data_IF_615606659375
#
_entry.id   IF_615606659375
#
_cell.length_a   1.000
_cell.length_b   1.000
_cell.length_c   1.000
_cell.angle_alpha   90.00
_cell.angle_beta   90.00
_cell.angle_gamma   90.00
#
_symmetry.space_group_name_H-M   'P 1'
#
loop_
_entity.id
_entity.type
_entity.pdbx_description
1 polymer ?
#
# COMPACT_ATOMS: atom_id res chain seq x y z
N UNK A 1 -22.47 3.85 -11.45
CA UNK A 1 -22.67 4.82 -10.43
C UNK A 1 -23.52 4.56 -9.80
N UNK A 2 -22.95 4.13 -8.66
CA UNK A 2 -23.79 3.64 -7.22
C UNK A 2 -23.00 4.35 -5.88
N UNK A 3 -24.28 5.30 -5.23
CA UNK A 3 -24.53 6.03 -4.68
C UNK A 3 -23.34 6.30 -3.45
N UNK A 4 -22.83 7.73 -3.57
CA UNK A 4 -21.86 8.50 -2.78
C UNK A 4 -22.46 8.61 -1.39
N UNK A 5 -24.11 8.44 -0.93
CA UNK A 5 -24.49 9.23 0.31
C UNK A 5 -24.94 8.40 1.34
N UNK A 6 -24.42 7.43 1.30
CA UNK A 6 -24.98 6.60 2.75
C UNK A 6 -24.44 5.89 3.52
N UNK A 7 -23.02 5.98 3.32
CA UNK A 7 -22.42 5.30 4.23
C UNK A 7 -21.41 6.36 5.28
N UNK A 8 -21.94 8.14 5.89
CA UNK A 8 -21.53 8.60 6.66
C UNK A 8 -22.17 8.62 7.71
N UNK A 9 -22.50 8.10 8.90
CA UNK A 9 -23.12 8.60 9.99
C UNK A 9 -23.04 7.73 11.02
N UNK A 10 -21.63 7.05 11.36
CA UNK A 10 -21.54 5.23 12.16
C UNK A 10 -20.18 5.43 13.39
N UNK A 11 -20.29 5.36 14.81
CA UNK A 11 -19.60 5.85 16.10
C UNK A 11 -18.49 5.02 15.97
N UNK A 12 -17.20 6.46 17.33
CA UNK A 12 -16.09 5.46 17.74
C UNK A 12 -15.97 4.03 17.64
N UNK A 13 -16.62 2.95 17.28
CA UNK A 13 -16.72 1.62 17.30
C UNK A 13 -16.35 1.10 15.45
N UNK A 14 -17.12 2.13 14.96
CA UNK A 14 -16.34 1.38 13.65
C UNK A 14 -15.40 2.19 12.97
N UNK A 15 -14.55 3.05 13.04
CA UNK A 15 -13.58 3.47 12.99
C UNK A 15 -12.83 2.12 11.73
N UNK A 16 -12.32 0.98 12.54
CA UNK A 16 -12.34 -0.35 11.97
C UNK A 16 -12.97 -0.95 10.70
N UNK A 17 -14.24 -0.31 10.66
CA UNK A 17 -15.00 -1.17 9.79
C UNK A 17 -14.93 -0.07 8.37
N UNK A 18 -14.46 1.03 8.82
CA UNK A 18 -14.37 2.13 7.77
C UNK A 18 -13.13 1.85 7.38
N UNK A 19 -12.03 1.58 7.93
CA UNK A 19 -10.54 1.11 7.90
C UNK A 19 -10.31 0.54 6.60
N UNK A 20 -11.18 -1.01 7.25
CA UNK A 20 -11.04 -2.37 6.28
C UNK A 20 -12.00 -1.70 4.87
N UNK A 21 -13.36 -1.23 4.91
CA UNK A 21 -14.26 -0.93 3.79
C UNK A 21 -13.37 0.08 2.59
N UNK A 22 -12.10 1.14 2.85
CA UNK A 22 -11.88 1.62 2.25
C UNK A 22 -11.01 1.05 1.44
N UNK A 23 -9.92 0.24 2.48
CA UNK A 23 -8.39 -0.67 1.73
C UNK A 23 -9.51 -1.66 1.05
N UNK A 24 -10.44 -2.30 0.97
CA UNK A 24 -11.01 -3.51 -0.29
C UNK A 24 -11.07 -1.87 -1.72
N UNK A 25 -11.81 -0.81 -1.49
CA UNK A 25 -11.74 0.12 -2.65
C UNK A 25 -10.19 0.24 -3.00
N UNK A 26 -9.39 0.47 -2.16
CA UNK A 26 -7.83 1.56 -2.70
C UNK A 26 -7.21 0.15 -3.42
N UNK A 27 -7.12 -1.01 -2.29
CA UNK A 27 -6.72 -2.54 -2.66
C UNK A 27 -7.06 -2.56 -5.16
N UNK A 28 -8.13 -2.48 -5.34
CA UNK A 28 -8.96 -2.29 -6.01
C UNK A 28 -8.44 -0.93 -7.10
N UNK A 29 -8.46 -0.77 -6.85
CA UNK A 29 -7.85 0.83 -7.25
C UNK A 29 -5.93 1.48 -7.53
N UNK A 30 -5.34 1.01 -6.94
CA UNK A 30 -3.54 1.23 -6.67
C UNK A 30 -2.96 -0.05 -6.40
N UNK A 31 -3.65 -1.36 -6.79
CA UNK A 31 -2.81 -2.66 -6.33
C UNK A 31 -2.30 -3.02 -5.16
N UNK A 32 -1.67 -3.89 -5.39
CA UNK A 32 -1.50 -4.88 -3.89
C UNK A 32 -0.25 -4.03 -3.10
N UNK A 33 0.52 -3.60 -3.69
CA UNK A 33 1.82 -2.49 -2.75
C UNK A 33 1.47 -1.37 -2.21
N UNK A 34 0.21 -1.40 -1.46
CA UNK A 34 -0.32 -0.03 -1.08
C UNK A 34 -0.54 -0.10 0.84
N UNK A 35 0.41 0.46 1.24
CA UNK A 35 -0.38 1.21 2.72
C UNK A 35 -0.81 2.01 2.92
N UNK A 36 -2.24 2.07 3.87
CA UNK A 36 -3.00 2.43 4.23
C UNK A 36 -2.99 3.22 5.42
N UNK A 37 -2.64 4.20 5.28
CA UNK A 37 -2.29 5.54 6.49
C UNK A 37 -4.14 6.01 6.95
N UNK A 38 -4.39 5.64 8.41
CA UNK A 38 -5.62 6.59 8.43
C UNK A 38 -5.39 7.55 9.81
N UNK A 39 -5.61 9.00 9.32
CA UNK A 39 -5.85 9.98 10.77
C UNK A 39 -6.92 9.84 11.59
N UNK A 40 -6.08 9.14 12.90
CA UNK A 40 -7.04 10.02 13.80
C UNK A 40 -6.51 10.65 14.90
N UNK A 41 -7.01 11.58 15.04
CA UNK A 41 -6.51 12.61 16.11
C UNK A 41 -5.38 13.19 15.58
N UNK A 42 -4.29 13.12 16.51
CA UNK A 42 -2.90 13.53 15.76
C UNK A 42 -1.98 12.40 15.29
N UNK A 43 -2.60 11.24 15.07
CA UNK A 43 -1.60 10.23 14.47
C UNK A 43 -1.87 9.31 13.28
N UNK A 44 -1.19 9.35 12.46
CA UNK A 44 -1.43 8.62 11.40
C UNK A 44 -1.48 6.96 11.86
N UNK A 45 -2.24 6.01 12.09
CA UNK A 45 -2.42 4.89 12.14
C UNK A 45 -2.88 3.73 11.03
N UNK A 46 -1.99 2.89 11.12
CA UNK A 46 -2.11 1.33 10.22
C UNK A 46 -2.20 0.30 10.83
N UNK A 47 -3.61 -0.40 10.62
CA UNK A 47 -4.60 -1.75 11.01
C UNK A 47 -4.46 -2.50 10.29
N UNK A 48 -3.90 -3.73 10.97
CA UNK A 48 -4.40 -5.48 10.35
C UNK A 48 -4.89 -6.59 11.10
N UNK A 49 -5.53 -7.18 10.48
CA UNK A 49 -6.38 -8.19 11.21
C UNK A 49 -5.64 -9.28 10.85
N UNK A 50 -4.90 -10.47 11.39
CA UNK A 50 -5.04 -11.62 11.45
C UNK A 50 -5.26 -12.48 11.24
N UNK A 51 -5.25 -13.61 10.90
CA UNK A 51 -5.91 -15.03 10.49
C UNK A 51 -7.26 -14.55 10.05
N UNK A 52 -7.24 -13.69 9.34
CA UNK A 52 -8.52 -13.88 8.33
C UNK A 52 -8.06 -13.45 6.70
N UNK A 53 -8.80 -14.51 6.16
CA UNK A 53 -8.45 -14.77 4.72
C UNK A 53 -8.94 -13.54 3.81
N UNK A 54 -7.83 -12.60 3.87
CA UNK A 54 -7.91 -11.32 3.14
C UNK A 54 -7.21 -11.41 1.80
N UNK A 55 -7.67 -10.70 0.95
CA UNK A 55 -7.42 -10.97 -0.50
C UNK A 55 -5.51 -10.26 -0.32
N UNK A 56 -4.93 -9.71 1.14
CA UNK A 56 -3.31 -9.23 0.86
C UNK A 56 -2.52 -10.46 1.26
N UNK A 57 -3.66 -11.53 1.79
CA UNK A 57 -2.87 -12.83 2.28
C UNK A 57 -2.96 -14.26 0.78
N UNK A 58 -4.18 -13.91 0.63
CA UNK A 58 -3.91 -14.49 -1.10
C UNK A 58 -3.24 -14.00 -1.86
N UNK A 59 -2.67 -12.86 -1.92
CA UNK A 59 -1.96 -11.98 -2.50
C UNK A 59 0.03 -12.56 -2.20
N UNK A 60 -0.27 -12.13 -1.10
CA UNK A 60 1.09 -12.58 -0.37
C UNK A 60 1.77 -14.02 -0.71
N UNK A 61 0.74 -15.18 -0.51
CA UNK A 61 1.26 -16.28 -0.75
C UNK A 61 1.00 -16.12 -2.54
N UNK A 62 0.92 -15.16 -3.29
CA UNK A 62 1.02 -15.17 -5.08
C UNK A 62 2.70 -14.94 -4.74
N UNK A 63 3.28 -13.62 -4.05
CA UNK A 63 4.56 -13.14 -3.60
C UNK A 63 5.59 -14.38 -3.84
N UNK A 64 5.24 -14.88 -2.13
CA UNK A 64 5.64 -16.34 -1.87
C UNK A 64 6.05 -17.11 -3.23
N UNK A 65 5.02 -17.48 -4.05
CA UNK A 65 5.23 -18.18 -5.30
C UNK A 65 6.22 -17.60 -6.00
N UNK A 66 6.29 -16.23 -6.69
CA UNK A 66 7.27 -15.68 -7.14
C UNK A 66 8.54 -15.17 -6.81
N UNK A 67 8.91 -15.55 -5.23
CA UNK A 67 10.14 -15.43 -4.81
C UNK A 67 11.00 -16.82 -4.82
N UNK A 68 9.67 -18.26 -4.17
CA UNK A 68 10.57 -19.16 -4.74
C UNK A 68 10.87 -20.10 -5.97
N UNK A 69 10.32 -19.43 -7.52
CA UNK A 69 10.80 -19.16 -8.75
C UNK A 69 11.58 -18.97 -8.57
N UNK A 70 12.17 -16.86 -8.24
CA UNK A 70 13.43 -17.42 -8.49
C UNK A 70 14.67 -17.40 -7.51
N UNK A 71 13.83 -17.96 -6.40
CA UNK A 71 15.02 -18.72 -5.88
C UNK A 71 15.65 -20.38 -6.68
N UNK A 72 14.80 -21.18 -6.79
CA UNK A 72 15.02 -21.74 -8.08
C UNK A 72 15.93 -21.91 -9.14
N UNK A 73 16.09 -20.40 -9.47
CA UNK A 73 16.92 -19.94 -10.76
C UNK A 73 17.83 -20.10 -10.37
N UNK A 74 18.33 -19.83 -8.75
CA UNK A 74 19.55 -19.22 -8.27
C UNK A 74 20.42 -20.68 -7.38
N UNK A 75 20.35 -21.72 -7.63
CA UNK A 75 20.92 -22.63 -6.77
C UNK A 75 21.50 -23.84 -7.46
N UNK A 76 22.66 -23.90 -7.81
CA UNK A 76 24.07 -24.91 -8.00
C UNK A 76 24.60 -24.91 -6.70
N UNK A 77 24.47 -25.05 -5.91
CA UNK A 77 24.96 -25.45 -4.23
C UNK A 77 24.13 -25.88 -3.28
N UNK A 78 24.70 -27.26 -2.88
CA UNK A 78 23.84 -28.05 -2.28
C UNK A 78 24.43 -27.48 -0.76
N UNK A 79 23.43 -27.37 0.16
CA UNK A 79 23.56 -27.98 1.92
C UNK A 79 22.15 -28.25 2.67
N UNK A 80 22.20 -29.15 2.86
CA UNK A 80 20.77 -29.61 3.79
C UNK A 80 21.18 -29.95 5.26
N UNK A 81 20.75 -29.00 6.29
CA UNK A 81 20.36 -29.03 7.62
C UNK A 81 19.87 -28.14 8.37
N UNK A 82 18.46 -28.50 8.32
CA UNK A 82 17.81 -28.25 9.67
C UNK A 82 17.72 -27.02 10.06
N UNK A 83 16.83 -26.21 9.36
CA UNK A 83 15.76 -25.43 10.23
C UNK A 83 14.50 -25.56 10.58
N UNK A 84 13.62 -25.32 11.59
CA UNK A 84 12.30 -26.28 11.46
C UNK A 84 11.35 -24.90 10.77
N UNK A 85 10.81 -25.67 10.22
CA UNK A 85 9.56 -24.98 9.33
C UNK A 85 8.80 -24.10 10.18
N UNK A 86 9.49 -22.59 10.50
CA UNK A 86 8.96 -21.71 10.68
C UNK A 86 7.97 -21.57 9.44
N UNK A 87 6.30 -21.65 8.92
CA UNK A 87 5.82 -21.42 7.98
C UNK A 87 6.17 -19.40 7.41
N UNK A 88 6.82 -20.04 6.11
CA UNK A 88 7.59 -18.71 5.25
C UNK A 88 6.17 -17.86 5.40
N UNK A 89 5.42 -17.83 6.30
CA UNK A 89 3.99 -16.49 5.87
C UNK A 89 5.01 -15.19 6.04
N UNK A 90 4.40 -14.66 4.38
CA UNK A 90 4.87 -13.22 4.36
C UNK A 90 4.62 -12.44 5.44
N UNK A 91 5.89 -11.47 6.18
CA UNK A 91 5.86 -10.73 7.23
C UNK A 91 4.31 -9.62 6.49
N UNK A 92 3.36 -9.60 7.11
CA UNK A 92 2.39 -8.99 6.97
C UNK A 92 2.75 -7.06 6.86
N UNK A 93 2.35 -6.68 6.34
CA UNK A 93 2.61 -4.71 5.46
C UNK A 93 2.76 -4.34 6.94
N UNK A 94 2.17 -4.29 8.23
CA UNK A 94 2.25 -4.07 9.19
C UNK A 94 3.43 -3.78 10.12
N UNK A 95 3.73 -5.32 10.01
CA UNK A 95 5.20 -5.88 10.88
C UNK A 95 6.39 -5.07 9.78
N UNK A 96 6.67 -5.47 8.16
CA UNK A 96 7.32 -4.88 7.63
C UNK A 96 7.50 -3.32 7.93
N UNK A 97 6.61 -2.14 7.58
CA UNK A 97 6.28 -0.94 8.29
C UNK A 97 6.94 -0.73 9.65
N UNK A 98 6.46 -2.14 10.99
CA UNK A 98 6.90 -1.10 12.08
C UNK A 98 7.82 -1.52 12.45
N UNK A 99 8.64 -2.74 11.78
CA UNK A 99 9.81 -2.83 11.80
C UNK A 99 11.01 -1.65 10.95
N UNK A 100 10.47 -1.10 9.95
CA UNK A 100 11.30 -0.29 9.09
C UNK A 100 11.27 1.22 9.71
N UNK A 101 10.25 1.70 10.36
CA UNK A 101 10.06 2.83 11.34
C UNK A 101 10.57 2.51 12.60
N UNK A 102 10.88 1.43 12.94
CA UNK A 102 10.78 1.34 14.62
C UNK A 102 10.27 1.65 15.32
N UNK A 103 8.79 1.27 15.22
CA UNK A 103 7.41 2.14 15.55
C UNK A 103 6.90 0.22 16.31
N UNK A 104 6.49 0.38 17.70
CA UNK A 104 5.72 -0.70 18.78
C UNK A 104 4.26 -0.76 18.14
N UNK A 105 4.02 -2.48 17.43
CA UNK A 105 3.07 -2.68 17.44
C UNK A 105 1.73 -3.07 18.74
N UNK A 106 0.89 -2.68 18.63
CA UNK A 106 -0.17 -2.95 19.75
C UNK A 106 -1.08 -4.09 19.33
N UNK A 107 -1.65 -4.53 20.18
CA UNK A 107 -3.03 -5.07 20.00
C UNK A 107 -4.33 -4.58 20.97
N UNK A 108 -5.05 -3.22 20.33
CA UNK A 108 -5.88 -2.68 21.67
C UNK A 108 -7.07 -3.75 21.69
N UNK A 109 -7.43 -4.26 22.65
CA UNK A 109 -8.47 -4.58 23.19
C UNK A 109 -8.25 -6.29 22.55
N UNK A 110 -9.77 -7.07 23.07
CA UNK A 110 -10.09 -8.37 22.47
C UNK A 110 -10.13 -8.57 21.24
N UNK A 111 -9.85 -8.57 20.30
CA UNK A 111 -10.32 -8.16 19.13
C UNK A 111 -9.48 -8.59 18.08
N UNK A 112 -8.47 -8.86 18.62
CA UNK A 112 -7.18 -9.64 17.93
C UNK A 112 -6.39 -8.08 16.65
N UNK A 113 -7.05 -7.59 16.78
CA UNK A 113 -6.13 -6.56 15.95
C UNK A 113 -5.06 -6.09 15.93
N UNK A 114 -4.00 -5.48 14.74
CA UNK A 114 -2.97 -5.11 15.34
C UNK A 114 -3.33 -3.82 15.28
N UNK A 115 -2.33 -3.17 15.76
CA UNK A 115 -2.28 -1.79 15.44
C UNK A 115 -0.79 -0.85 15.32
N UNK A 116 -0.49 -0.38 14.72
CA UNK A 116 0.90 0.72 14.73
C UNK A 116 0.81 2.07 14.50
N UNK A 117 1.07 3.42 14.54
CA UNK A 117 1.20 5.36 14.07
C UNK A 117 1.78 5.25 14.89
N UNK A 118 2.45 6.55 14.30
CA UNK A 118 2.95 7.71 14.53
C UNK A 118 2.32 8.85 14.17
N UNK A 119 3.08 10.18 14.69
CA UNK A 119 2.63 11.24 15.05
C UNK A 119 2.08 11.99 13.29
N UNK A 120 1.48 12.90 13.09
CA UNK A 120 0.94 13.28 11.57
C UNK A 120 2.22 14.27 11.41
N UNK A 121 2.87 15.17 11.98
CA UNK A 121 3.83 15.66 11.61
C UNK A 121 5.26 14.81 11.29
N UNK A 122 5.07 13.86 11.70
CA UNK A 122 6.11 12.51 11.09
C UNK A 122 5.92 12.31 9.42
N UNK A 123 4.80 12.74 8.92
CA UNK A 123 4.24 11.82 7.78
C UNK A 123 5.51 12.54 6.42
N UNK A 124 5.87 13.27 6.58
CA UNK A 124 6.94 13.62 5.27
C UNK A 124 7.86 13.09 5.77
N UNK A 125 8.50 12.81 6.86
CA UNK A 125 10.15 11.74 7.14
C UNK A 125 9.87 10.54 6.93
N UNK A 126 8.77 9.77 7.01
CA UNK A 126 8.46 8.38 6.96
C UNK A 126 8.37 7.97 5.50
N UNK A 127 8.02 9.13 4.46
CA UNK A 127 7.42 8.97 3.52
C UNK A 127 8.64 8.64 2.39
N UNK A 128 9.78 9.33 2.38
CA UNK A 128 11.17 8.28 1.71
C UNK A 128 11.10 7.40 1.76
N UNK A 129 11.09 7.02 2.98
CA UNK A 129 11.65 5.60 3.31
C UNK A 129 10.35 4.68 3.50
N UNK A 130 9.35 4.31 3.16
CA UNK A 130 8.17 4.08 2.81
C UNK A 130 8.31 3.51 1.49
N UNK A 131 8.63 4.85 0.73
CA UNK A 131 8.53 4.34 -0.62
C UNK A 131 9.47 4.00 -1.63
N UNK A 132 10.67 4.34 -0.68
CA UNK A 132 12.25 3.38 -1.52
C UNK A 132 11.54 1.88 -1.17
N UNK A 133 11.21 1.88 -0.41
CA UNK A 133 10.56 0.39 -0.35
C UNK A 133 9.70 -0.34 -1.68
N UNK A 134 9.24 0.79 -2.62
CA UNK A 134 8.38 0.75 -3.71
C UNK A 134 6.74 0.67 -3.32
N UNK A 135 6.73 1.00 -1.70
CA UNK A 135 5.18 0.65 -1.34
C UNK A 135 4.68 2.36 -1.54
N UNK A 136 3.70 2.07 -2.76
CA UNK A 136 1.96 3.33 -2.55
C UNK A 136 1.80 3.53 -1.12
N UNK A 137 1.79 4.56 -0.73
CA UNK A 137 1.41 5.00 0.56
C UNK A 137 -0.39 5.98 0.28
N UNK A 138 -1.30 5.85 0.56
CA UNK A 138 -2.73 5.70 0.95
C UNK A 138 -2.88 6.84 2.16
N UNK A 139 -2.99 8.20 2.37
CA UNK A 139 -3.13 8.63 3.37
C UNK A 139 -4.58 8.94 3.07
N UNK A 140 -5.39 8.99 4.29
CA UNK A 140 -6.63 9.01 4.83
C UNK A 140 -6.84 10.24 6.02
N UNK A 141 -7.23 11.41 5.73
CA UNK A 141 -7.57 12.40 6.92
C UNK A 141 -8.70 12.51 7.64
N UNK A 142 -9.14 12.87 8.11
CA UNK A 142 -10.31 13.06 9.04
C UNK A 142 -11.01 14.89 8.44
N UNK A 143 -12.06 14.45 7.95
CA UNK A 143 -12.35 15.40 7.31
C UNK A 143 -13.40 16.82 8.63
N UNK A 144 -13.21 18.12 8.23
CA UNK A 144 -14.05 18.94 9.09
C UNK A 144 -15.08 18.85 8.85
N UNK A 145 -15.80 18.19 9.72
CA UNK A 145 -17.39 18.10 10.20
C UNK A 145 -18.18 18.61 11.46
N UNK A 146 -18.86 19.73 11.22
CA UNK A 146 -19.32 20.21 12.26
C UNK A 146 -20.38 19.92 12.85
N UNK A 147 -20.89 18.83 12.88
CA UNK A 147 -22.19 17.93 13.33
C UNK A 147 -21.58 16.98 14.28
N UNK A 148 -22.39 17.09 15.58
CA UNK A 148 -21.96 16.29 16.30
C UNK A 148 -22.35 14.52 15.84
N UNK A 149 -21.25 13.62 15.47
CA UNK A 149 -21.18 12.55 14.91
C UNK A 149 -19.40 12.29 14.91
N UNK A 150 -19.42 11.01 14.57
CA UNK A 150 -18.45 10.08 14.25
C UNK A 150 -17.65 11.10 12.90
N UNK A 151 -16.26 11.10 13.01
CA UNK A 151 -15.48 12.02 12.06
C UNK A 151 -15.53 11.61 10.55
N UNK A 152 -15.77 11.85 9.65
CA UNK A 152 -15.69 11.26 7.98
C UNK A 152 -14.48 11.18 8.00
N UNK A 153 -13.93 10.08 6.70
CA UNK A 153 -12.58 10.38 6.66
C UNK A 153 -12.67 9.85 5.17
N UNK A 154 -11.49 10.37 4.42
CA UNK A 154 -11.76 10.15 3.14
C UNK A 154 -9.99 10.38 2.41
N UNK A 155 -9.17 9.41 1.30
CA UNK A 155 -8.39 9.72 0.86
C UNK A 155 -8.32 11.62 0.72
N UNK A 156 -6.95 11.45 1.38
CA UNK A 156 -6.38 13.14 0.93
C UNK A 156 -5.60 13.02 -0.37
N UNK A 157 -4.59 12.39 -0.01
CA UNK A 157 -3.40 12.04 -0.61
C UNK A 157 -3.35 10.27 -0.87
N UNK A 158 -2.59 10.40 -2.25
CA UNK A 158 -1.86 9.00 -2.29
C UNK A 158 -0.46 9.27 -3.21
N UNK A 159 0.45 8.77 -2.53
CA UNK A 159 1.69 8.85 -2.53
C UNK A 159 2.67 7.66 -3.63
N UNK A 160 3.02 7.59 -4.48
CA UNK A 160 3.68 6.75 -5.22
C UNK A 160 5.36 7.08 -5.66
N UNK A 161 6.23 5.63 -5.53
CA UNK A 161 7.46 6.04 -5.94
C UNK A 161 7.85 7.07 -7.02
N UNK A 162 7.44 6.92 -7.95
CA UNK A 162 7.88 7.60 -9.05
C UNK A 162 6.85 9.24 -8.95
N UNK A 163 6.14 9.42 -8.70
CA UNK A 163 5.10 10.47 -8.42
C UNK A 163 5.24 11.32 -6.74
N UNK A 164 6.53 10.97 -6.08
CA UNK A 164 7.01 11.77 -5.61
C UNK A 164 7.67 13.44 -6.15
N UNK A 165 7.02 14.02 -5.42
CA UNK A 165 7.38 15.50 -5.81
C UNK A 165 8.47 16.00 -5.18
N UNK A 166 8.52 15.61 -3.66
CA UNK A 166 9.63 16.30 -2.63
C UNK A 166 10.75 15.73 -2.25
N UNK A 167 11.01 14.66 -3.57
CA UNK A 167 12.22 14.13 -2.45
C UNK A 167 12.74 12.81 -3.50
N UNK A 168 13.21 13.56 -4.97
CA UNK A 168 13.61 12.77 -5.83
C UNK A 168 15.01 13.68 -6.13
N UNK A 169 16.25 13.01 -6.18
CA UNK A 169 17.28 13.65 -7.02
C UNK A 169 17.56 13.13 -8.22
N UNK A 170 16.74 12.56 -9.18
CA UNK A 170 16.59 12.20 -10.16
C UNK A 170 15.41 12.37 -10.98
N UNK A 171 15.21 12.58 -12.14
CA UNK A 171 13.85 12.61 -13.00
C UNK A 171 13.52 10.95 -12.45
N UNK A 172 12.26 11.04 -12.15
CA UNK A 172 11.27 9.97 -11.98
C UNK A 172 10.07 9.91 -13.71
N UNK A 173 10.13 8.78 -13.86
CA UNK A 173 8.97 8.31 -15.09
C UNK A 173 8.11 6.96 -14.92
N UNK A 174 6.97 7.08 -14.80
CA UNK A 174 6.20 6.64 -14.95
C UNK A 174 5.77 5.99 -16.30
N UNK A 175 5.65 5.19 -16.54
CA UNK A 175 5.97 4.14 -17.90
C UNK A 175 4.24 3.33 -18.39
N UNK A 176 3.39 3.70 -19.03
CA UNK A 176 2.82 3.09 -19.06
C UNK A 176 2.78 2.59 -20.52
N UNK A 177 2.42 1.07 -21.16
CA UNK A 177 2.48 0.31 -21.49
C UNK A 177 1.09 -0.20 -22.22
N UNK A 178 0.93 -0.10 -23.63
CA UNK A 178 -0.43 -0.37 -23.91
C UNK A 178 -0.17 -1.20 -25.07
N UNK A 179 -1.20 -2.72 -25.01
CA UNK A 179 -0.51 -3.80 -26.35
C UNK A 179 -2.15 -3.74 -27.11
N UNK A 180 -1.45 -3.57 -28.40
CA UNK A 180 -3.45 -4.02 -29.46
C UNK A 180 -2.81 -4.27 -30.83
N UNK A 181 -3.15 -5.33 -30.97
CA UNK A 181 -2.78 -6.43 -32.21
C UNK A 181 -1.79 -6.23 -32.24
N UNK A 182 -0.82 -5.76 -33.49
CA UNK A 182 0.60 -5.52 -33.64
C UNK A 182 0.98 -4.62 -32.88
N UNK A 183 0.52 -3.68 -32.55
CA UNK A 183 1.31 -2.10 -31.85
C UNK A 183 1.27 -2.25 -30.37
N UNK A 184 2.64 -2.13 -29.86
CA UNK A 184 3.10 -1.87 -28.65
C UNK A 184 2.63 -0.12 -28.23
N UNK A 185 2.35 0.52 -27.45
CA UNK A 185 2.61 1.89 -26.88
C UNK A 185 3.33 1.78 -26.08
N UNK A 186 4.18 2.31 -25.89
CA UNK A 186 4.89 2.83 -24.65
C UNK A 186 4.63 4.57 -24.73
N UNK A 187 4.39 4.87 -23.12
CA UNK A 187 4.84 6.26 -22.80
C UNK A 187 5.39 6.33 -21.33
N UNK A 188 6.04 7.48 -21.51
CA UNK A 188 6.16 7.72 -20.45
C UNK A 188 6.54 9.23 -19.56
N UNK A 189 6.13 9.36 -18.39
CA UNK A 189 5.48 10.40 -18.08
C UNK A 189 6.03 10.94 -16.87
N UNK A 190 6.67 12.57 -16.71
CA UNK A 190 7.60 12.58 -15.07
C UNK A 190 6.78 13.58 -14.56
N UNK A 191 5.77 13.41 -13.86
CA UNK A 191 5.08 14.11 -12.76
C UNK A 191 5.68 15.54 -12.33
N UNK A 192 6.91 15.29 -12.27
CA UNK A 192 7.75 16.36 -11.77
C UNK A 192 8.37 17.88 -12.78
N UNK A 193 8.30 17.05 -14.01
CA UNK A 193 8.08 18.65 -14.44
C UNK A 193 7.07 18.85 -16.20
N UNK A 194 6.56 17.63 -16.03
CA UNK A 194 5.62 17.10 -17.28
C UNK A 194 5.84 16.72 -18.52
N UNK A 195 7.30 16.36 -18.29
CA UNK A 195 8.03 15.58 -19.49
C UNK A 195 7.24 14.52 -19.92
N UNK A 196 6.80 14.55 -21.44
CA UNK A 196 5.90 12.68 -21.68
C UNK A 196 6.33 12.95 -22.84
N UNK A 197 6.76 11.27 -22.89
CA UNK A 197 7.31 10.92 -24.56
C UNK A 197 6.11 9.89 -25.13
N UNK A 198 6.23 9.77 -25.93
CA UNK A 198 5.19 8.51 -26.87
C UNK A 198 6.03 7.69 -27.87
N UNK A 199 6.24 6.62 -27.58
CA UNK A 199 6.56 5.86 -28.79
C UNK A 199 5.54 4.90 -29.22
N UNK A 200 5.16 4.51 -30.34
CA UNK A 200 4.40 3.38 -30.59
C UNK A 200 5.55 2.94 -31.88
N UNK A 201 5.60 1.02 -31.05
CA UNK A 201 6.43 -0.03 -31.64
C UNK A 201 5.12 -0.81 -32.68
N UNK A 202 5.30 -0.98 -33.75
CA UNK A 202 4.74 -1.89 -34.71
C UNK A 202 5.80 -3.16 -35.25
N UNK A 203 5.11 -4.40 -34.77
CA UNK A 203 6.08 -5.54 -35.64
C UNK A 203 5.45 -6.11 -36.40
N UNK A 204 5.59 -6.93 -37.58
CA UNK A 204 5.25 -7.52 -38.58
C UNK A 204 5.67 -8.85 -38.34
N UNK A 205 5.16 -10.30 -38.53
CA UNK A 205 5.26 -11.64 -38.21
C UNK A 205 6.69 -11.98 -39.08
#
# INVERSE_FOLDING_TARGET
>A
MRNFALYNALSKGQIPVQYFNLMEENYSKYGLSVIQLIQIGKFYELWHKPNVPSIQQAYSQAELLVNRVNSCITDYSESPLGRRSRSLGVTPPIEQVASLLDMRITSPGKRSLLQMGFPIYSLTTYLSTLLDKGWTIIVIDELATDKSGPKQRAVSQVYSPSCNLEDCPELSYVISIYFKDDLLGITLFSAMNGHSIMFPVYWAD
#
